data_IF_024847789951
#
_entry.id   IF_024847789951
#
_cell.length_a   1.000
_cell.length_b   1.000
_cell.length_c   1.000
_cell.angle_alpha   90.00
_cell.angle_beta   90.00
_cell.angle_gamma   90.00
#
_symmetry.space_group_name_H-M   'P 1'
#
loop_
_entity.id
_entity.type
_entity.pdbx_description
1 polymer ?
#
# COMPACT_ATOMS: atom_id res chain seq x y z
N UNK A 1 -8.71 17.84 4.82
CA UNK A 1 -8.08 18.50 4.16
C UNK A 1 -6.47 17.52 3.83
N UNK A 2 -6.25 18.03 2.53
CA UNK A 2 -4.88 17.25 1.88
C UNK A 2 -3.50 18.11 2.44
N UNK A 3 -2.68 17.33 2.85
CA UNK A 3 -1.93 18.16 3.54
C UNK A 3 -0.27 17.66 2.57
N UNK A 4 0.65 18.80 2.16
CA UNK A 4 1.82 18.10 1.45
C UNK A 4 3.07 18.46 2.59
N UNK A 5 3.85 17.45 2.53
CA UNK A 5 4.76 16.75 3.36
C UNK A 5 6.49 17.45 2.36
N UNK A 6 7.02 18.19 2.81
CA UNK A 6 8.46 17.96 2.23
C UNK A 6 9.15 16.89 2.73
N UNK A 7 9.99 16.06 2.03
CA UNK A 7 10.42 15.17 1.85
C UNK A 7 11.92 15.25 1.52
N UNK A 8 12.86 14.40 1.63
CA UNK A 8 13.64 14.41 0.89
C UNK A 8 14.56 12.59 0.63
N UNK A 9 15.03 11.99 -0.28
CA UNK A 9 14.89 11.22 -1.26
C UNK A 9 15.77 10.12 -0.10
N UNK A 10 15.68 8.78 -0.22
CA UNK A 10 16.17 7.61 0.40
C UNK A 10 17.63 6.93 -0.89
N UNK A 11 18.54 6.46 -0.56
CA UNK A 11 19.46 5.99 -1.99
C UNK A 11 18.84 4.79 -1.49
N UNK A 12 18.24 4.09 -0.98
CA UNK A 12 18.31 2.51 -0.72
C UNK A 12 16.71 1.89 -0.93
N UNK A 13 15.57 2.73 -1.32
CA UNK A 13 14.28 2.02 -1.51
C UNK A 13 14.20 1.55 -2.67
N UNK A 14 15.37 0.69 -3.33
CA UNK A 14 15.44 -0.51 -4.93
C UNK A 14 14.24 -1.58 -4.26
N UNK A 15 13.01 -1.83 -5.26
CA UNK A 15 12.14 -2.87 -5.07
C UNK A 15 13.20 -4.22 -5.94
N UNK A 16 13.63 -5.08 -4.94
CA UNK A 16 13.51 -6.56 -5.54
C UNK A 16 12.78 -6.97 -6.06
N UNK A 17 12.60 -8.09 -7.01
CA UNK A 17 11.72 -9.32 -7.51
C UNK A 17 10.62 -9.49 -6.76
N UNK A 18 10.18 -9.21 -5.49
CA UNK A 18 9.19 -9.44 -4.51
C UNK A 18 9.34 -7.88 -3.62
N UNK A 19 9.35 -7.22 -3.90
CA UNK A 19 9.00 -5.78 -3.58
C UNK A 19 10.30 -5.12 -3.09
N UNK A 20 10.09 -3.98 -2.15
CA UNK A 20 10.86 -3.23 -0.95
C UNK A 20 11.10 -3.83 0.21
N UNK A 21 12.02 -4.50 0.81
CA UNK A 21 11.80 -5.17 2.42
C UNK A 21 12.88 -4.45 2.71
N UNK A 22 13.22 -4.24 4.47
CA UNK A 22 13.80 -3.70 4.72
C UNK A 22 14.05 -3.77 6.27
N UNK A 23 15.15 -4.19 7.13
CA UNK A 23 14.46 -3.91 8.25
C UNK A 23 13.29 -3.39 9.04
N UNK A 24 12.65 -3.18 10.20
CA UNK A 24 11.64 -2.58 10.72
C UNK A 24 12.15 -0.98 10.97
N UNK A 25 13.33 -1.04 11.74
CA UNK A 25 13.68 0.40 11.79
C UNK A 25 14.26 1.27 10.92
N UNK A 26 14.41 0.57 9.64
CA UNK A 26 14.27 1.37 8.82
C UNK A 26 13.11 2.01 8.41
N UNK A 27 12.32 1.22 7.92
CA UNK A 27 10.73 1.89 7.82
C UNK A 27 10.12 3.00 8.62
N UNK A 28 10.66 2.95 10.01
CA UNK A 28 10.14 3.45 11.57
C UNK A 28 11.06 4.92 11.43
N UNK A 29 11.91 5.17 9.91
CA UNK A 29 12.58 6.37 9.66
C UNK A 29 11.52 7.30 9.34
N UNK A 30 11.49 8.77 9.66
CA UNK A 30 10.49 9.55 8.94
C UNK A 30 10.40 9.08 7.70
N UNK A 31 9.37 10.07 6.81
CA UNK A 31 9.02 9.78 5.78
C UNK A 31 9.54 8.10 4.99
N UNK A 32 9.92 7.31 5.41
CA UNK A 32 11.03 6.01 4.51
C UNK A 32 9.73 5.38 3.87
N UNK A 33 8.61 5.00 4.64
CA UNK A 33 6.91 4.60 4.11
C UNK A 33 6.43 5.43 2.92
N UNK A 34 6.15 6.29 3.56
CA UNK A 34 5.74 7.49 2.65
C UNK A 34 6.06 7.46 1.97
N UNK A 35 7.57 8.12 1.47
CA UNK A 35 8.44 8.42 0.01
C UNK A 35 8.24 7.09 -0.74
N UNK A 36 8.19 5.73 -0.18
CA UNK A 36 8.11 4.93 -1.07
C UNK A 36 6.65 4.70 -2.03
N UNK A 37 5.74 4.89 -1.00
CA UNK A 37 4.26 4.99 -1.33
C UNK A 37 4.23 5.69 -2.49
N UNK A 38 3.92 6.90 -1.76
CA UNK A 38 4.49 8.27 -3.25
C UNK A 38 4.65 7.58 -4.39
N UNK A 39 5.97 7.46 -4.23
CA UNK A 39 6.78 7.17 -5.70
C UNK A 39 6.16 6.14 -6.12
N UNK A 40 5.62 4.60 -5.45
CA UNK A 40 4.34 3.80 -6.15
C UNK A 40 3.34 4.87 -7.12
N UNK A 41 2.33 5.82 -6.31
CA UNK A 41 1.05 6.24 -6.47
C UNK A 41 1.71 7.08 -7.99
N UNK A 42 2.90 8.11 -8.07
CA UNK A 42 3.43 8.77 -8.81
C UNK A 42 3.88 8.10 -10.07
N UNK A 43 4.29 6.58 -10.16
CA UNK A 43 4.08 6.24 -11.55
C UNK A 43 3.05 5.19 -11.57
N UNK A 44 2.22 4.83 -10.70
CA UNK A 44 0.64 4.56 -11.67
C UNK A 44 0.04 5.55 -11.85
N UNK A 45 -0.35 5.13 -13.21
CA UNK A 45 -0.89 6.35 -14.76
C UNK A 45 -2.83 5.85 -13.98
N UNK A 46 -3.99 6.41 -14.65
CA UNK A 46 -4.93 5.75 -14.53
C UNK A 46 -5.56 5.79 -13.40
N UNK A 47 -4.90 6.45 -12.02
CA UNK A 47 -5.58 6.17 -10.62
C UNK A 47 -6.50 6.96 -10.11
N UNK A 48 -6.95 8.01 -10.94
CA UNK A 48 -7.72 9.07 -10.40
C UNK A 48 -8.98 8.44 -10.63
N UNK A 49 -9.91 8.01 -9.93
CA UNK A 49 -10.96 7.73 -10.00
C UNK A 49 -11.05 5.98 -10.33
N UNK A 50 -9.59 5.19 -9.41
CA UNK A 50 -9.71 3.96 -9.91
C UNK A 50 -9.89 3.36 -8.35
N UNK A 51 -9.72 2.11 -8.16
CA UNK A 51 -9.87 1.13 -6.78
C UNK A 51 -8.05 0.83 -6.61
N UNK A 52 -8.04 0.95 -5.71
CA UNK A 52 -6.66 0.14 -5.04
C UNK A 52 -7.20 -0.99 -3.84
N UNK A 53 -6.14 -2.04 -3.88
CA UNK A 53 -6.35 -2.97 -2.70
C UNK A 53 -5.43 -2.67 -2.42
N UNK A 54 -5.84 -2.99 -0.85
CA UNK A 54 -4.52 -2.53 0.25
C UNK A 54 -4.34 -4.13 1.41
N UNK A 55 -3.30 -4.61 1.90
CA UNK A 55 -3.26 -5.78 2.87
C UNK A 55 -1.96 -6.16 2.87
N UNK A 56 -1.63 -7.06 3.72
CA UNK A 56 -0.44 -8.11 4.34
C UNK A 56 -1.02 -9.18 5.40
N UNK A 57 0.34 -9.49 5.66
CA UNK A 57 0.31 -10.97 6.31
C UNK A 57 -0.18 -10.53 8.08
N UNK A 58 0.03 -9.42 8.40
CA UNK A 58 -0.06 -9.02 9.76
C UNK A 58 1.11 -8.89 10.99
N UNK A 59 2.10 -8.42 10.00
CA UNK A 59 3.39 -8.07 10.61
C UNK A 59 3.91 -6.99 11.85
N UNK A 60 4.51 -6.44 12.92
CA UNK A 60 4.73 -5.34 13.56
C UNK A 60 4.28 -4.53 12.93
N UNK A 61 4.70 -3.77 11.62
CA UNK A 61 4.00 -2.12 11.51
C UNK A 61 3.13 -2.26 10.44
N UNK A 62 2.00 -3.41 9.88
CA UNK A 62 1.28 -3.90 9.11
C UNK A 62 0.03 -2.56 8.85
N UNK A 63 -0.43 -2.50 10.45
CA UNK A 63 -1.58 -1.75 10.44
C UNK A 63 -1.28 0.18 10.44
N UNK A 64 -0.26 0.08 10.94
CA UNK A 64 -0.38 1.51 11.01
C UNK A 64 0.48 2.05 9.62
N UNK A 65 1.47 1.57 8.51
CA UNK A 65 1.49 1.77 7.44
C UNK A 65 0.42 1.38 6.48
N UNK A 66 -0.62 0.73 6.67
CA UNK A 66 -1.77 0.50 5.67
C UNK A 66 -2.82 1.89 6.14
N UNK A 67 -2.77 2.46 7.58
CA UNK A 67 -3.52 3.62 7.74
C UNK A 67 -3.38 4.97 6.95
N UNK A 68 -1.78 4.81 7.01
CA UNK A 68 -0.93 5.98 6.05
C UNK A 68 -1.11 5.58 4.93
N UNK A 69 -0.91 4.23 4.11
CA UNK A 69 -1.18 3.96 2.85
C UNK A 69 -2.91 5.06 2.44
N UNK A 70 -3.38 4.52 3.31
CA UNK A 70 -4.96 5.03 2.81
C UNK A 70 -5.63 5.97 2.85
N UNK A 71 -4.53 7.07 4.06
CA UNK A 71 -4.59 9.06 3.72
C UNK A 71 -4.10 9.01 2.53
N UNK A 72 -3.29 8.48 1.85
CA UNK A 72 -1.91 8.65 0.80
C UNK A 72 -2.77 8.30 -0.12
N UNK A 73 -3.58 7.40 -0.70
CA UNK A 73 -4.59 7.34 -1.70
C UNK A 73 -5.79 8.09 -1.85
N UNK A 74 -6.17 8.77 -0.84
CA UNK A 74 -6.95 9.48 -1.23
C UNK A 74 -6.31 10.58 -1.20
N UNK A 75 -5.10 11.34 -0.69
CA UNK A 75 -4.60 12.32 -1.32
C UNK A 75 -4.50 12.36 -2.93
N UNK A 76 -3.84 10.99 -3.20
CA UNK A 76 -3.55 10.94 -5.23
C UNK A 76 -5.04 10.42 -5.70
N UNK A 77 -6.06 10.42 -5.14
CA UNK A 77 -6.99 10.86 -6.44
C UNK A 77 -7.97 9.44 -6.48
N UNK A 78 -7.46 8.55 -5.42
CA UNK A 78 -8.50 7.06 -5.60
C UNK A 78 -9.51 7.22 -5.29
N UNK A 79 -11.07 6.66 -5.68
CA UNK A 79 -12.24 6.52 -5.76
C UNK A 79 -12.07 5.57 -4.71
N UNK A 80 -11.57 4.20 -4.77
CA UNK A 80 -11.70 3.30 -3.60
C UNK A 80 -10.68 2.56 -3.14
N UNK A 81 -10.14 2.06 -1.76
CA UNK A 81 -9.30 1.00 -1.54
C UNK A 81 -10.53 0.04 -0.69
N UNK A 82 -9.95 -0.93 -1.32
CA UNK A 82 -10.37 -2.11 -0.78
C UNK A 82 -9.24 -2.55 0.56
N UNK A 83 -9.74 -2.96 1.49
CA UNK A 83 -8.63 -3.55 2.86
C UNK A 83 -9.39 -4.79 3.05
N UNK A 84 -8.52 -5.67 3.67
CA UNK A 84 -8.71 -6.97 4.49
C UNK A 84 -9.16 -6.31 5.83
N UNK A 85 -10.10 -7.15 6.66
CA UNK A 85 -9.96 -7.02 7.95
C UNK A 85 -9.44 -6.71 8.75
N UNK A 86 -8.78 -5.88 9.59
CA UNK A 86 -7.27 -5.74 10.62
C UNK A 86 -6.14 -5.57 10.01
N UNK A 87 -6.65 -5.32 8.41
CA UNK A 87 -5.37 -4.96 7.24
C UNK A 87 -4.66 -6.39 7.18
N UNK A 88 -5.36 -7.42 7.38
CA UNK A 88 -5.11 -8.79 6.79
C UNK A 88 -5.65 -9.36 5.81
N UNK A 89 -4.95 -9.43 4.43
CA UNK A 89 -5.09 -9.96 3.08
C UNK A 89 -3.96 -10.76 2.49
N UNK A 90 -3.76 -12.25 2.85
CA UNK A 90 -2.64 -13.04 2.09
C UNK A 90 -2.46 -12.45 0.54
N UNK A 91 -1.23 -12.72 0.37
CA UNK A 91 -0.87 -12.49 -0.99
C UNK A 91 -1.68 -12.99 -2.36
N UNK A 92 -2.00 -14.24 -2.15
CA UNK A 92 -3.35 -14.48 -3.08
C UNK A 92 -4.26 -14.20 -3.08
N UNK A 93 -5.06 -14.03 -1.77
CA UNK A 93 -6.42 -12.80 -1.23
C UNK A 93 -6.33 -11.89 -1.93
N UNK A 94 -5.37 -11.01 -2.16
CA UNK A 94 -5.23 -9.56 -2.49
C UNK A 94 -4.76 -9.82 -4.08
N UNK A 95 -4.26 -10.57 -4.82
CA UNK A 95 -4.14 -10.79 -6.28
C UNK A 95 -5.92 -11.41 -6.61
N UNK A 96 -6.35 -11.89 -6.16
CA UNK A 96 -7.88 -12.31 -6.24
C UNK A 96 -8.53 -11.33 -6.41
N UNK A 97 -8.77 -10.29 -5.66
CA UNK A 97 -9.38 -9.45 -5.13
C UNK A 97 -9.33 -8.45 -5.79
N UNK A 98 -7.81 -7.83 -6.39
CA UNK A 98 -7.51 -7.14 -7.45
C UNK A 98 -8.66 -7.67 -8.49
N UNK A 99 -8.17 -8.78 -9.20
CA UNK A 99 -8.99 -9.17 -10.58
C UNK A 99 -10.09 -8.94 -10.43
N UNK A 100 -10.78 -9.75 -9.10
CA UNK A 100 -12.37 -9.28 -8.97
C UNK A 100 -13.21 -8.39 -8.94
N UNK A 101 -12.52 -7.42 -8.34
CA UNK A 101 -12.88 -6.22 -8.23
C UNK A 101 -12.20 -4.90 -9.36
N UNK A 102 -11.32 -5.84 -9.95
CA UNK A 102 -11.51 -4.29 -11.07
C UNK A 102 -10.44 -3.33 -11.02
N UNK A 103 -9.56 -3.59 -9.81
CA UNK A 103 -8.62 -2.75 -9.43
C UNK A 103 -7.45 -2.39 -10.35
N UNK A 104 -7.21 -1.51 -10.25
CA UNK A 104 -5.60 -0.91 -10.73
C UNK A 104 -4.35 -1.59 -10.19
N UNK A 105 -4.67 -2.04 -9.17
CA UNK A 105 -3.53 -2.65 -8.79
C UNK A 105 -3.90 -2.65 -7.55
N UNK A 106 -2.56 -2.87 -6.25
CA UNK A 106 -2.74 -3.10 -4.68
C UNK A 106 -1.09 -3.19 -4.25
N UNK A 107 -1.19 -2.49 -2.52
CA UNK A 107 -0.36 -2.68 -2.22
C UNK A 107 -0.57 -3.71 -0.75
N UNK A 108 0.58 -5.02 -1.58
CA UNK A 108 1.18 -5.81 -0.74
C UNK A 108 2.23 -5.58 0.32
N UNK A 109 1.55 -5.53 1.77
CA UNK A 109 2.51 -5.57 3.13
C UNK A 109 2.96 -6.68 3.86
N UNK A 110 3.89 -7.32 3.12
CA UNK A 110 4.45 -8.74 3.28
C UNK A 110 5.97 -8.35 2.82
N UNK A 111 7.01 -9.05 3.64
CA UNK A 111 8.02 -9.63 3.51
C UNK A 111 8.28 -11.21 3.20
N UNK A 112 7.06 -11.64 2.80
CA UNK A 112 7.22 -12.92 2.22
C UNK A 112 7.54 -13.92 3.85
N UNK A 113 8.46 -14.95 3.74
CA UNK A 113 8.72 -15.84 4.57
C UNK A 113 10.03 -15.21 5.17
N UNK A 114 10.20 -13.92 5.30
CA UNK A 114 11.22 -12.92 6.36
C UNK A 114 10.55 -13.03 7.67
N UNK A 115 11.72 -13.67 8.54
CA UNK A 115 11.05 -13.06 10.02
C UNK A 115 10.38 -11.32 10.12
N UNK A 116 8.97 -11.62 11.11
CA UNK A 116 8.50 -10.07 11.23
C UNK A 116 8.56 -9.91 12.93
N UNK A 117 8.39 -8.70 12.88
CA UNK A 117 8.75 -8.48 14.84
C UNK A 117 9.56 -6.49 14.75
N UNK A 118 9.41 -6.20 15.87
CA UNK A 118 9.64 -4.85 15.84
C UNK A 118 11.65 -4.73 15.29
N UNK A 119 12.41 -5.75 15.40
CA UNK A 119 13.82 -5.95 14.94
C UNK A 119 13.86 -6.79 13.71
N UNK A 120 12.85 -7.06 12.72
CA UNK A 120 12.81 -8.34 12.10
C UNK A 120 12.41 -6.97 10.66
N UNK A 121 11.92 -7.88 9.72
CA UNK A 121 11.35 -7.28 8.27
C UNK A 121 10.39 -7.22 8.13
N UNK A 122 10.18 -5.49 7.19
CA UNK A 122 8.71 -5.55 7.44
C UNK A 122 9.19 -5.09 5.29
N UNK A 123 8.18 -5.14 4.66
CA UNK A 123 7.97 -4.99 3.19
C UNK A 123 6.74 -4.32 2.57
N UNK A 124 6.89 -3.71 1.48
CA UNK A 124 5.52 -2.88 0.56
C UNK A 124 6.43 -3.73 -1.17
N UNK A 125 4.93 -3.95 -1.35
CA UNK A 125 4.98 -4.55 -3.27
C UNK A 125 4.06 -3.85 -3.53
N UNK A 126 3.82 -3.51 -4.63
CA UNK A 126 3.09 -3.19 -5.81
C UNK A 126 2.65 -4.37 -6.93
N UNK A 127 1.21 -5.30 -6.83
CA UNK A 127 1.16 -5.65 -8.06
C UNK A 127 -0.61 -4.57 -8.78
N UNK A 128 -0.20 -5.70 -9.77
CA UNK A 128 -0.93 -4.63 -11.06
C UNK A 128 -2.18 -5.03 -11.40
N UNK A 129 -2.94 -4.72 -12.01
CA UNK A 129 -4.62 -4.93 -12.30
C UNK A 129 -4.68 -6.47 -12.50
N UNK A 130 -3.55 -7.37 -13.45
CA UNK A 130 -3.60 -8.35 -13.33
C UNK A 130 -3.45 -9.45 -12.18
N UNK A 131 -3.56 -9.06 -10.92
CA UNK A 131 -3.12 -9.45 -9.71
C UNK A 131 -1.77 -10.04 -9.31
N UNK A 132 -1.10 -9.97 -10.63
CA UNK A 132 0.42 -10.28 -10.66
C UNK A 132 1.71 -9.27 -9.94
N UNK A 133 3.12 -9.58 -9.87
CA UNK A 133 4.08 -8.65 -8.85
C UNK A 133 4.04 -7.17 -10.35
N UNK A 134 4.41 -5.85 -9.94
CA UNK A 134 4.99 -5.50 -10.77
C UNK A 134 5.58 -5.34 -11.88
N UNK A 135 6.23 -5.73 -13.11
CA UNK A 135 7.21 -5.65 -13.97
C UNK A 135 8.18 -5.06 -13.70
N UNK A 136 9.43 -5.38 -13.89
CA UNK A 136 11.08 -4.46 -13.77
C UNK A 136 10.84 -2.97 -14.34
N UNK A 137 9.89 -2.68 -15.42
CA UNK A 137 9.82 -1.81 -15.87
C UNK A 137 8.98 -0.61 -15.31
N UNK A 138 8.09 -1.33 -14.35
CA UNK A 138 7.45 -0.80 -12.83
C UNK A 138 7.92 -0.39 -11.93
N UNK A 139 9.04 -1.57 -11.19
CA UNK A 139 9.53 -1.65 -10.38
C UNK A 139 10.94 -0.50 -10.15
N UNK A 140 11.57 -0.16 -11.57
CA UNK A 140 12.47 0.72 -11.94
C UNK A 140 12.10 1.84 -12.04
N UNK A 141 10.74 2.66 -12.75
CA UNK A 141 10.28 3.67 -12.03
C UNK A 141 10.00 4.26 -10.97
N UNK A 142 9.39 3.21 -10.18
CA UNK A 142 9.60 3.53 -8.80
C UNK A 142 10.53 3.67 -7.98
N UNK A 143 11.79 3.04 -7.95
CA UNK A 143 13.04 3.01 -7.51
C UNK A 143 13.70 4.79 -8.43
N UNK A 144 13.57 4.48 -9.31
CA UNK A 144 14.25 6.42 -10.25
C UNK A 144 13.19 7.45 -9.43
N UNK A 145 11.80 7.22 -9.51
CA UNK A 145 10.60 8.06 -8.12
C UNK A 145 11.20 8.42 -7.02
N UNK A 146 11.89 7.60 -6.07
CA UNK A 146 12.33 7.35 -4.88
C UNK A 146 13.62 7.86 -4.60
N UNK A 147 14.14 8.37 -5.66
CA UNK A 147 15.56 8.80 -5.22
C UNK A 147 15.49 10.25 -6.44
N UNK A 148 14.55 10.79 -6.67
CA UNK A 148 13.98 12.17 -6.98
C UNK A 148 13.02 13.00 -6.25
N UNK A 149 12.30 12.36 -5.25
CA UNK A 149 11.09 12.54 -4.40
C UNK A 149 11.58 13.89 -3.71
N UNK A 150 10.50 14.97 -3.41
CA UNK A 150 10.53 16.08 -2.77
C UNK A 150 9.36 16.73 -1.51
N UNK A 151 8.32 15.79 -1.69
CA UNK A 151 6.91 16.03 -1.25
C UNK A 151 6.44 14.61 -1.18
N UNK A 152 5.50 14.43 -0.22
CA UNK A 152 4.19 13.30 -0.20
C UNK A 152 3.22 13.91 0.27
N UNK A 153 2.48 14.07 -0.22
CA UNK A 153 0.79 13.63 0.15
C UNK A 153 -0.34 12.81 0.74
N UNK A 154 -0.83 13.62 1.89
CA UNK A 154 -1.89 12.54 2.57
C UNK A 154 -3.23 13.07 3.07
N UNK A 155 -4.26 12.38 3.25
CA UNK A 155 -5.23 13.25 4.29
C UNK A 155 -5.19 13.49 5.19
N UNK A 156 -5.68 14.67 5.52
CA UNK A 156 -5.43 15.45 7.14
C UNK A 156 -6.56 14.30 8.13
N UNK A 157 -6.71 13.23 8.18
CA UNK A 157 -7.91 12.81 8.53
C UNK A 157 -7.63 11.49 10.16
N UNK A 158 -8.19 11.08 10.78
CA UNK A 158 -7.64 9.89 11.94
C UNK A 158 -7.80 8.63 11.26
N UNK A 159 -7.56 7.82 11.92
CA UNK A 159 -6.86 6.45 11.61
C UNK A 159 -8.46 5.85 11.43
N UNK A 160 -8.86 5.05 10.34
CA UNK A 160 -10.32 4.37 10.55
C UNK A 160 -10.22 3.08 11.36
N UNK A 161 -11.82 2.48 11.82
CA UNK A 161 -11.44 1.01 12.53
C UNK A 161 -11.21 0.12 11.20
N UNK A 162 -10.23 -0.93 11.28
CA UNK A 162 -9.81 -1.77 10.40
C UNK A 162 -10.38 -3.11 10.60
N UNK A 163 -10.95 -3.05 11.84
CA UNK A 163 -11.42 -4.49 12.81
C UNK A 163 -13.31 -4.29 12.29
N UNK A 164 -13.70 -2.89 11.84
CA UNK A 164 -15.20 -3.42 11.00
C UNK A 164 -15.10 -3.36 10.13
N UNK A 165 -15.90 -3.98 9.62
CA UNK A 165 -16.59 -4.73 7.95
C UNK A 165 -17.36 -3.11 7.93
N UNK A 166 -17.36 -3.18 6.18
CA UNK A 166 -18.51 -2.21 5.63
C UNK A 166 -17.30 -0.75 5.20
N UNK A 167 -18.19 -0.14 4.55
CA UNK A 167 -17.49 1.61 3.90
C UNK A 167 -17.34 2.10 4.99
N UNK A 168 -16.28 3.52 4.54
CA UNK A 168 -16.01 4.14 5.65
C UNK A 168 -15.53 5.30 4.10
N UNK A 169 -15.55 6.41 4.70
CA UNK A 169 -15.12 7.86 3.96
C UNK A 169 -13.81 8.32 4.47
N UNK A 170 -12.77 8.35 3.87
CA UNK A 170 -11.56 9.42 3.56
C UNK A 170 -11.59 10.48 2.83
N UNK A 171 -11.85 11.53 3.25
CA UNK A 171 -11.06 12.48 2.24
C UNK A 171 -12.26 12.74 0.94
N UNK A 172 -13.43 12.23 0.95
CA UNK A 172 -14.35 11.58 -0.09
C UNK A 172 -14.30 10.43 -0.77
N UNK A 173 -12.87 9.61 -0.63
CA UNK A 173 -12.46 7.86 -1.21
C UNK A 173 -13.39 7.13 -0.25
N UNK A 174 -13.65 6.34 -0.85
CA UNK A 174 -14.37 5.24 -0.36
C UNK A 174 -13.67 3.98 0.42
N UNK A 175 -13.56 3.70 1.37
CA UNK A 175 -12.56 2.66 1.94
C UNK A 175 -13.45 1.63 2.44
N UNK A 176 -13.35 0.19 1.27
CA UNK A 176 -14.53 -0.70 2.18
C UNK A 176 -13.44 -1.72 2.98
N UNK A 177 -13.96 -1.86 4.33
CA UNK A 177 -13.20 -3.06 5.07
C UNK A 177 -13.79 -4.02 5.03
N UNK A 178 -13.19 -5.79 4.10
CA UNK A 178 -14.11 -6.62 3.64
C UNK A 178 -13.22 -8.00 4.44
N UNK A 179 -14.27 -9.09 4.46
CA UNK A 179 -13.94 -10.18 4.93
C UNK A 179 -12.87 -10.78 4.17
N UNK A 180 -11.28 -11.24 4.92
CA UNK A 180 -10.40 -11.43 3.84
C UNK A 180 -10.58 -12.77 3.33
N UNK A 181 -11.42 -13.18 3.35
CA UNK A 181 -11.40 -14.95 2.99
C UNK A 181 -12.52 -14.92 2.12
N UNK A 182 -13.71 -14.35 2.28
CA UNK A 182 -15.06 -14.24 1.48
C UNK A 182 -14.61 -14.77 0.28
N UNK A 183 -13.86 -13.54 -0.67
CA UNK A 183 -13.78 -13.69 -1.67
C UNK A 183 -12.97 -14.88 -2.47
N UNK A 184 -11.76 -15.28 -1.57
CA UNK A 184 -11.57 -16.51 -2.16
C UNK A 184 -11.84 -17.77 -1.65
N UNK A 185 -12.80 -18.01 -1.30
CA UNK A 185 -12.98 -19.43 -0.85
C UNK A 185 -14.34 -19.02 -1.62
N UNK A 186 -14.53 -18.49 -2.51
CA UNK A 186 -15.70 -18.64 -3.71
C UNK A 186 -15.06 -18.70 -5.13
N UNK A 187 -13.73 -19.59 -5.23
CA UNK A 187 -12.59 -19.03 -6.15
C UNK A 187 -12.52 -20.71 -6.80
#
# INVERSE_FOLDING_TARGET
MIRTVPTTPFTDQKPGTSGLRKKVKVFQQPNYAENFIQSVFDVVEGKTGATLVIGGDGRYLNREVIQTAIRMAAAAGFARVVVGQGGILSTPAASNVIRRRGAIGGLVLSASHNPGGPEEDFGIKYNVANGGPAPEKVTDAIHARTLSIDAWHAADTADIDLDALGDVTVEGMTVEVIDSVSDYAEL
#
